data_IF_852359505635
#
_entry.id   IF_852359505635
#
_cell.length_a   1.000
_cell.length_b   1.000
_cell.length_c   1.000
_cell.angle_alpha   90.00
_cell.angle_beta   90.00
_cell.angle_gamma   90.00
#
_symmetry.space_group_name_H-M   'P 1'
#
loop_
_entity.id
_entity.type
_entity.pdbx_description
1 polymer ?
#
# COMPACT_ATOMS: atom_id res chain seq x y z
N UNK A 1 9.96 0.35 14.63
CA UNK A 1 9.37 1.87 13.97
C UNK A 1 8.35 1.57 15.26
N UNK A 2 8.06 3.20 15.04
CA UNK A 2 6.63 3.82 16.11
C UNK A 2 5.85 2.64 16.62
N UNK A 3 5.63 2.73 18.16
CA UNK A 3 4.75 1.80 18.66
C UNK A 3 5.18 0.09 18.85
N UNK A 4 6.22 -0.08 17.88
CA UNK A 4 6.51 -1.75 18.43
C UNK A 4 5.88 -2.37 16.59
N UNK A 5 5.93 -1.43 15.84
CA UNK A 5 5.24 -2.23 14.92
C UNK A 5 6.39 -2.47 13.89
N UNK A 6 6.12 -3.94 12.97
CA UNK A 6 7.00 -4.47 11.93
C UNK A 6 6.87 -3.24 10.60
N UNK A 7 5.49 -3.01 10.30
CA UNK A 7 5.17 -2.47 8.84
C UNK A 7 4.64 -1.68 9.26
N UNK A 8 4.80 -0.32 7.84
CA UNK A 8 3.51 0.88 7.83
C UNK A 8 3.46 0.85 6.56
N UNK A 9 2.08 1.29 6.06
CA UNK A 9 1.50 1.38 4.87
C UNK A 9 0.61 3.15 4.48
N UNK A 10 0.70 3.19 3.81
CA UNK A 10 -0.12 4.73 3.27
C UNK A 10 -0.31 4.81 1.44
N UNK A 11 -1.24 5.42 1.47
CA UNK A 11 -1.24 5.08 -0.28
C UNK A 11 -0.91 6.14 -0.74
N UNK A 12 -0.69 6.12 -2.17
CA UNK A 12 -0.12 7.46 -2.75
C UNK A 12 -0.77 8.82 -3.06
N UNK A 13 -1.77 8.48 -2.51
CA UNK A 13 -2.90 9.64 -2.86
C UNK A 13 -3.28 10.21 -2.14
N UNK A 14 -2.75 9.89 -0.73
CA UNK A 14 -2.55 10.12 0.72
C UNK A 14 -1.14 11.45 0.95
N UNK A 15 -0.29 11.44 -0.66
CA UNK A 15 0.75 12.18 -0.19
C UNK A 15 0.42 12.91 -1.50
N UNK A 16 0.85 14.50 -1.41
CA UNK A 16 1.48 15.65 -2.28
C UNK A 16 2.57 15.42 -2.92
N UNK A 17 2.98 14.79 -3.53
CA UNK A 17 4.20 14.82 -4.46
C UNK A 17 4.34 15.63 -5.76
N UNK A 18 3.37 16.97 -6.00
CA UNK A 18 3.08 17.55 -7.09
C UNK A 18 3.79 19.02 -6.68
N UNK A 19 5.19 18.88 -5.86
CA UNK A 19 5.96 19.89 -5.56
C UNK A 19 7.50 19.30 -5.23
N UNK A 20 8.61 19.99 -5.37
CA UNK A 20 9.67 19.79 -5.10
C UNK A 20 10.28 20.70 -3.57
N UNK A 21 10.50 19.73 -2.85
CA UNK A 21 11.00 20.36 -1.21
C UNK A 21 11.69 20.12 -1.69
N UNK A 22 12.82 21.58 -1.29
CA UNK A 22 14.36 21.66 -1.16
C UNK A 22 14.82 21.31 -0.16
N UNK A 23 15.63 21.06 -0.03
CA UNK A 23 16.80 20.72 1.49
C UNK A 23 16.55 21.65 2.50
N UNK A 24 16.55 21.29 3.29
CA UNK A 24 16.45 22.04 4.62
C UNK A 24 15.34 22.28 5.33
N UNK A 25 15.80 23.02 6.65
CA UNK A 25 14.28 23.17 7.57
C UNK A 25 13.03 23.04 6.79
N UNK A 26 12.13 22.07 7.48
CA UNK A 26 10.99 21.88 7.45
C UNK A 26 9.91 22.61 8.50
N UNK A 27 8.70 23.23 8.03
CA UNK A 27 7.78 23.80 8.77
C UNK A 27 6.78 23.13 8.81
N UNK A 28 5.31 23.01 9.61
CA UNK A 28 4.17 22.59 9.80
C UNK A 28 3.33 22.60 8.58
N UNK A 29 3.62 24.36 7.67
CA UNK A 29 3.08 24.23 6.59
C UNK A 29 3.63 23.22 5.49
N UNK A 30 5.13 22.69 6.00
CA UNK A 30 5.62 22.15 4.27
C UNK A 30 4.85 20.90 4.64
N UNK A 31 4.93 20.08 6.33
CA UNK A 31 4.11 19.10 6.35
C UNK A 31 2.50 18.79 5.92
N UNK A 32 1.69 20.04 5.69
CA UNK A 32 0.73 20.18 5.96
C UNK A 32 0.27 20.18 3.94
N UNK A 33 1.50 20.58 3.33
CA UNK A 33 1.22 20.76 2.16
C UNK A 33 1.67 19.29 1.69
N UNK A 34 2.43 18.33 2.22
CA UNK A 34 2.66 16.99 1.87
C UNK A 34 1.43 15.80 2.71
N UNK A 35 1.12 16.19 3.74
CA UNK A 35 -0.25 15.33 3.99
C UNK A 35 -1.34 16.17 4.20
N UNK A 36 -2.06 16.53 3.57
CA UNK A 36 -3.12 17.81 3.73
C UNK A 36 -4.25 17.19 4.32
N UNK A 37 -4.55 15.74 3.97
CA UNK A 37 -5.35 15.06 5.05
C UNK A 37 -4.60 14.54 6.71
N UNK A 38 -6.09 14.93 6.87
CA UNK A 38 -5.88 14.72 8.45
C UNK A 38 -6.47 13.24 9.07
N UNK A 39 -5.47 12.40 7.95
CA UNK A 39 -5.62 10.66 8.45
C UNK A 39 -5.36 10.33 9.64
N UNK A 40 -5.90 9.38 10.52
CA UNK A 40 -5.25 8.60 11.45
C UNK A 40 -4.43 7.71 11.33
N UNK A 41 -3.77 7.66 12.13
CA UNK A 41 -2.63 6.29 12.39
C UNK A 41 -3.21 5.01 13.24
N UNK A 42 -3.46 4.37 12.19
CA UNK A 42 -4.38 3.04 12.92
C UNK A 42 -3.03 1.76 13.10
N UNK A 43 -2.99 1.09 14.07
CA UNK A 43 -2.35 0.18 14.13
C UNK A 43 -3.51 -1.37 14.17
N UNK A 44 -3.22 -1.89 13.13
CA UNK A 44 -3.55 -3.53 13.32
C UNK A 44 -2.92 -4.58 13.22
N UNK A 45 -3.17 -6.24 13.24
CA UNK A 45 -2.41 -6.70 13.53
C UNK A 45 -3.13 -7.72 11.97
N UNK A 46 -1.89 -8.27 11.12
CA UNK A 46 -2.05 -8.50 9.52
C UNK A 46 -1.53 -10.23 10.00
N UNK A 47 -2.05 -10.94 9.36
CA UNK A 47 -1.43 -11.95 8.81
C UNK A 47 -0.17 -11.74 7.42
N UNK A 48 0.28 -12.92 7.24
CA UNK A 48 1.23 -12.67 5.79
C UNK A 48 0.66 -12.37 4.83
N UNK A 49 -0.30 -13.75 4.63
CA UNK A 49 -1.20 -13.83 3.55
C UNK A 49 -2.07 -12.53 3.21
N UNK A 50 -2.63 -11.64 4.31
CA UNK A 50 -3.18 -10.43 4.52
C UNK A 50 -2.64 -9.57 3.74
N UNK A 51 -1.29 -9.25 4.26
CA UNK A 51 -0.34 -8.37 3.32
C UNK A 51 -0.02 -8.76 2.19
N UNK A 52 0.26 -10.02 1.82
CA UNK A 52 0.44 -10.35 0.44
C UNK A 52 -0.75 -9.42 -0.69
N UNK A 53 -2.04 -10.28 -0.14
CA UNK A 53 -3.23 -10.09 -0.52
C UNK A 53 -3.40 -7.94 -0.58
N UNK A 54 -2.67 -7.40 -0.01
CA UNK A 54 -2.83 -6.15 0.04
C UNK A 54 -2.06 -5.35 -0.95
N UNK A 55 -0.46 -6.31 -1.35
CA UNK A 55 0.04 -5.61 -1.83
C UNK A 55 -0.06 -5.84 -3.37
N UNK A 56 -0.89 -7.08 -3.72
CA UNK A 56 -1.50 -7.51 -5.11
C UNK A 56 -2.52 -6.42 -5.39
N UNK A 57 -3.68 -6.17 -4.38
CA UNK A 57 -4.90 -4.80 -4.62
C UNK A 57 -3.88 -3.79 -4.77
N UNK A 58 -3.11 -3.35 -4.19
CA UNK A 58 -1.89 -2.04 -4.45
C UNK A 58 -1.17 -1.79 -5.73
N UNK A 59 -0.54 -3.07 -6.16
CA UNK A 59 0.24 -3.76 -7.22
C UNK A 59 -1.04 -3.18 -8.80
N UNK A 60 -2.00 -3.52 -8.47
CA UNK A 60 -3.24 -2.78 -9.29
C UNK A 60 -3.60 -1.63 -9.66
N UNK A 61 -2.62 -0.66 -9.34
CA UNK A 61 -3.10 0.40 -8.93
C UNK A 61 -1.88 1.08 -10.39
N UNK A 62 -0.73 0.15 -10.11
CA UNK A 62 0.38 0.38 -11.86
C UNK A 62 -0.55 0.00 -12.95
N UNK A 63 -0.91 1.12 -14.14
CA UNK A 63 -1.49 1.01 -14.85
C UNK A 63 -0.39 0.08 -16.13
N UNK A 64 -0.70 -1.08 -16.52
CA UNK A 64 0.06 -1.60 -17.84
C UNK A 64 -0.85 -1.60 -19.06
N UNK A 65 -0.98 -1.33 -20.37
CA UNK A 65 -1.60 -1.43 -21.09
C UNK A 65 -1.61 -2.80 -21.36
N UNK A 66 -2.88 -3.56 -21.82
CA UNK A 66 -3.21 -4.58 -22.16
C UNK A 66 -3.53 -5.79 -20.88
N UNK A 67 -3.10 -5.27 -19.79
CA UNK A 67 -2.88 -6.13 -18.55
C UNK A 67 -4.81 -6.47 -18.39
N UNK A 68 -5.76 -6.62 -19.11
CA UNK A 68 -6.96 -7.49 -19.24
C UNK A 68 -7.58 -7.04 -18.05
N UNK A 69 -6.98 -5.94 -16.79
CA UNK A 69 -8.32 -5.25 -15.90
C UNK A 69 -8.80 -4.16 -16.40
N UNK A 70 -10.38 -3.71 -15.88
CA UNK A 70 -10.82 -2.79 -16.45
C UNK A 70 -10.46 -1.65 -15.40
N UNK A 71 -10.69 -0.23 -15.22
CA UNK A 71 -10.46 0.95 -15.00
C UNK A 71 -12.47 0.72 -13.68
N UNK A 72 -12.37 0.92 -12.72
CA UNK A 72 -13.21 0.83 -11.53
C UNK A 72 -13.17 -0.77 -10.78
N UNK A 73 -12.35 -1.81 -11.96
CA UNK A 73 -12.45 -2.94 -11.41
C UNK A 73 -10.94 -3.21 -10.43
N UNK A 74 -10.29 -2.17 -10.20
CA UNK A 74 -9.06 -2.24 -9.47
C UNK A 74 -8.83 -0.91 -8.51
N UNK A 75 -7.54 -1.33 -7.97
CA UNK A 75 -7.30 0.42 -7.52
C UNK A 75 -7.21 1.16 -8.04
N UNK A 76 -7.53 2.40 -7.38
CA UNK A 76 -7.00 3.86 -8.44
C UNK A 76 -5.98 4.27 -8.01
N UNK A 77 -5.09 4.94 -9.13
CA UNK A 77 -3.73 4.82 -9.15
C UNK A 77 -3.02 6.03 -7.98
N UNK A 78 -3.57 6.26 -7.10
CA UNK A 78 -3.85 6.97 -5.82
C UNK A 78 -3.64 5.63 -4.90
N UNK A 79 -3.97 4.53 -4.64
CA UNK A 79 -3.68 3.75 -3.97
C UNK A 79 -3.15 2.50 -4.36
N UNK A 80 -1.86 2.73 -4.86
CA UNK A 80 -0.77 2.39 -5.01
C UNK A 80 -0.07 2.53 -3.35
N UNK A 81 0.65 1.20 -2.82
CA UNK A 81 1.23 1.84 -1.20
C UNK A 81 2.35 2.09 -0.70
N UNK A 82 2.97 3.37 -0.66
CA UNK A 82 4.14 3.01 -0.46
C UNK A 82 4.70 2.59 1.42
N UNK A 83 5.55 2.23 1.67
CA UNK A 83 5.77 0.90 2.51
C UNK A 83 6.95 1.68 3.55
N UNK A 84 6.71 0.96 4.57
CA UNK A 84 7.93 1.22 5.28
C UNK A 84 8.01 -0.09 6.13
N UNK A 85 9.10 -0.62 6.41
CA UNK A 85 9.61 -2.10 6.72
C UNK A 85 9.52 -3.31 6.19
N UNK A 86 9.07 -2.90 4.81
CA UNK A 86 8.83 -3.51 3.84
C UNK A 86 9.37 -3.65 2.49
N UNK A 87 10.37 -4.31 2.14
CA UNK A 87 10.97 -4.28 0.38
C UNK A 87 9.68 -5.34 -0.43
N UNK A 88 9.65 -5.14 -1.54
CA UNK A 88 8.79 -5.94 -2.11
C UNK A 88 9.48 -5.55 -4.00
N UNK A 89 9.37 -7.09 -4.26
CA UNK A 89 9.40 -6.89 -6.42
C UNK A 89 8.39 -7.04 -6.90
N UNK A 90 7.83 -6.49 -7.98
CA UNK A 90 7.14 -6.62 -9.00
C UNK A 90 7.60 -6.55 -9.91
N UNK A 91 6.72 -7.88 -10.66
CA UNK A 91 6.89 -8.19 -11.88
C UNK A 91 5.00 -7.25 -12.83
N UNK A 92 5.30 -6.97 -13.79
CA UNK A 92 4.09 -5.86 -14.03
C UNK A 92 4.12 -7.21 -15.45
N UNK A 93 4.68 -7.70 -15.95
CA UNK A 93 4.29 -8.58 -17.04
C UNK A 93 3.19 -9.47 -16.23
N UNK A 94 3.01 -10.42 -15.16
CA UNK A 94 2.14 -10.52 -14.38
C UNK A 94 0.92 -10.18 -14.23
N UNK A 95 -0.40 -11.12 -14.00
CA UNK A 95 -1.78 -10.69 -14.11
C UNK A 95 -1.87 -9.54 -13.15
N UNK A 96 -2.39 -8.60 -13.19
CA UNK A 96 -2.90 -7.92 -12.07
C UNK A 96 -4.10 -8.53 -11.29
N UNK A 97 -3.89 -8.12 -10.43
CA UNK A 97 -5.66 -8.33 -9.21
C UNK A 97 -6.69 -7.43 -10.06
N UNK A 98 -7.40 -8.30 -9.60
CA UNK A 98 -9.14 -7.57 -10.84
C UNK A 98 -10.44 -7.79 -10.01
N UNK A 99 -11.41 -7.19 -10.00
CA UNK A 99 -12.28 -7.23 -8.82
C UNK A 99 -13.26 -6.44 -9.17
N UNK A 100 -14.80 -6.75 -8.95
CA UNK A 100 -15.84 -5.90 -8.97
C UNK A 100 -16.04 -5.41 -7.82
N UNK A 101 -16.41 -4.30 -7.73
CA UNK A 101 -16.67 -3.42 -6.70
C UNK A 101 -18.14 -2.95 -6.79
N UNK A 102 -18.47 -2.88 -5.54
CA UNK A 102 -20.16 -2.07 -5.50
C UNK A 102 -19.80 -1.18 -4.31
N UNK A 103 -19.74 0.27 -4.50
CA UNK A 103 -19.65 1.29 -3.69
C UNK A 103 -17.70 1.09 -3.10
N UNK A 104 -18.02 0.58 -1.77
CA UNK A 104 -16.18 0.11 -0.92
C UNK A 104 -16.79 -1.08 -1.32
N UNK A 105 -17.61 -1.81 -1.16
CA UNK A 105 -17.05 -3.68 -0.84
C UNK A 105 -16.83 -4.16 -2.57
N UNK A 106 -16.01 -4.95 -2.17
CA UNK A 106 -15.77 -5.87 -3.18
C UNK A 106 -17.04 -6.96 -3.63
N UNK A 107 -17.50 -7.38 -4.47
CA UNK A 107 -18.24 -8.10 -4.78
C UNK A 107 -17.94 -9.77 -5.21
N UNK A 108 -16.97 -9.38 -6.43
CA UNK A 108 -16.42 -10.45 -7.10
C UNK A 108 -15.14 -10.51 -7.29
N UNK A 109 -14.14 -11.25 -7.02
CA UNK A 109 -13.03 -11.60 -7.38
C UNK A 109 -13.00 -12.35 -9.03
N UNK A 110 -12.08 -11.30 -10.04
CA UNK A 110 -11.94 -11.88 -11.05
C UNK A 110 -10.67 -12.54 -11.19
N UNK A 111 -9.52 -12.16 -10.61
CA UNK A 111 -8.56 -12.45 -10.80
C UNK A 111 -7.65 -12.17 -9.64
N UNK A 112 -6.85 -12.72 -8.71
CA UNK A 112 -6.18 -11.85 -7.52
C UNK A 112 -4.46 -11.44 -7.64
N UNK A 113 -4.09 -11.57 -8.90
CA UNK A 113 -2.90 -11.06 -8.98
C UNK A 113 -1.96 -11.95 -8.93
N UNK A 114 -0.77 -11.44 -9.73
CA UNK A 114 0.63 -12.29 -9.21
C UNK A 114 1.65 -11.48 -9.53
N UNK A 115 1.32 -9.98 -9.51
CA UNK A 115 2.46 -9.20 -9.50
C UNK A 115 3.85 -8.84 -8.35
N UNK A 116 3.29 -9.33 -7.01
CA UNK A 116 4.22 -9.44 -5.96
C UNK A 116 4.89 -10.71 -6.10
N UNK A 117 6.26 -10.61 -6.82
CA UNK A 117 7.02 -11.86 -7.04
C UNK A 117 8.02 -11.82 -5.50
N UNK A 118 8.23 -11.05 -4.74
CA UNK A 118 8.98 -11.16 -3.92
C UNK A 118 8.53 -10.17 -2.60
N UNK A 119 8.84 -10.60 -0.75
CA UNK A 119 8.40 -9.51 -0.23
C UNK A 119 9.35 -10.35 0.93
N UNK A 120 10.38 -8.62 1.17
CA UNK A 120 11.02 -8.74 2.95
C UNK A 120 10.27 -7.99 3.52
N UNK A 121 10.09 -8.36 4.96
CA UNK A 121 10.15 -7.46 6.22
C UNK A 121 11.16 -7.65 6.97
N UNK A 122 11.42 -6.28 7.50
CA UNK A 122 11.89 -5.55 8.98
C UNK A 122 11.70 -6.28 9.88
N UNK A 123 12.68 -7.01 10.53
CA UNK A 123 12.51 -6.95 12.43
C UNK A 123 13.33 -6.99 12.74
N UNK A 124 13.35 -6.19 13.82
CA UNK A 124 14.96 -6.43 14.78
C UNK A 124 16.02 -5.72 13.84
N UNK A 125 15.57 -4.76 13.13
CA UNK A 125 17.15 -4.44 12.25
C UNK A 125 17.11 -5.38 11.15
N UNK A 126 16.50 -6.68 10.86
CA UNK A 126 16.99 -7.54 10.15
C UNK A 126 16.17 -7.85 8.79
N UNK A 127 16.29 -8.22 7.52
CA UNK A 127 15.04 -8.63 6.30
C UNK A 127 14.96 -10.04 6.57
N UNK A 128 13.86 -10.66 6.19
CA UNK A 128 13.26 -11.67 6.54
C UNK A 128 12.60 -11.83 5.69
N UNK A 129 12.15 -13.48 4.52
CA UNK A 129 11.02 -13.51 3.82
C UNK A 129 9.88 -13.08 4.36
N UNK A 130 8.81 -12.70 4.19
CA UNK A 130 7.32 -12.47 4.09
C UNK A 130 7.01 -14.02 4.32
N UNK A 131 6.63 -13.95 5.93
CA UNK A 131 5.85 -15.79 6.15
C UNK A 131 4.70 -15.54 6.09
N UNK A 132 3.38 -16.39 5.04
CA UNK A 132 1.87 -15.85 5.14
C UNK A 132 1.13 -16.53 6.40
N UNK A 133 2.05 -17.25 6.78
CA UNK A 133 1.11 -18.03 8.19
C UNK A 133 1.40 -17.31 9.60
N UNK A 134 2.52 -16.23 9.58
CA UNK A 134 2.77 -15.26 10.46
C UNK A 134 2.14 -14.33 10.89
N UNK A 135 2.13 -13.44 12.39
CA UNK A 135 1.49 -12.52 12.25
C UNK A 135 2.39 -10.97 12.48
N UNK A 136 1.82 -10.15 11.63
CA UNK A 136 2.72 -8.75 11.69
C UNK A 136 1.91 -7.48 11.90
N UNK A 137 2.77 -6.74 13.63
CA UNK A 137 1.60 -5.61 13.80
C UNK A 137 2.19 -4.14 12.56
N UNK A 138 0.78 -4.04 11.77
CA UNK A 138 1.02 -3.14 10.71
C UNK A 138 0.53 -1.38 11.31
N UNK A 139 1.11 -0.39 10.72
CA UNK A 139 0.57 0.48 10.37
C UNK A 139 -0.11 0.77 9.31
N UNK A 140 -1.52 1.27 9.70
CA UNK A 140 -2.29 2.41 8.38
C UNK A 140 -2.54 3.40 8.70
N UNK A 141 -2.82 4.98 7.47
CA UNK A 141 -3.03 5.49 7.29
C UNK A 141 -4.23 5.44 6.73
N UNK A 142 -5.13 5.87 7.65
CA UNK A 142 -6.46 5.75 7.07
C UNK A 142 -7.29 7.18 7.08
N UNK A 143 -7.51 8.04 5.74
CA UNK A 143 -8.04 8.98 5.69
C UNK A 143 -9.56 8.95 6.34
N UNK A 144 -10.11 9.64 7.30
CA UNK A 144 -11.49 10.07 7.55
C UNK A 144 -11.84 11.00 6.84
N UNK A 145 -12.86 10.22 6.02
CA UNK A 145 -13.87 11.54 5.15
C UNK A 145 -14.59 12.05 6.18
N UNK A 146 -15.15 13.45 6.05
CA UNK A 146 -15.89 14.05 7.11
C UNK A 146 -17.80 12.83 6.69
#
# INVERSE_FOLDING_TARGET
MPGGSDISLVNSGSIRGDGIYPAGSLTYLTVNEILPFKGRIMIVEMTGAHILRSLEVSASAIRVEGDGCQEGNRAPTGGFMQVGGIRMVLDLKNPSFCGLYSGKELEQVFDLGSRVVDVEVCRDGFWEKLDPSDTYRGIRFQNVMP
#
